data_IF_734082618165
#
_entry.id   IF_734082618165
#
_cell.length_a   1.000
_cell.length_b   1.000
_cell.length_c   1.000
_cell.angle_alpha   90.00
_cell.angle_beta   90.00
_cell.angle_gamma   90.00
#
_symmetry.space_group_name_H-M   'P 1'
#
loop_
_entity.id
_entity.type
_entity.pdbx_description
1 polymer ?
#
# COMPACT_ATOMS: atom_id res chain seq x y z
N UNK A 1 -31.38 0.59 -49.86
CA UNK A 1 -30.05 0.31 -49.20
C UNK A 1 -29.09 1.50 -48.93
N UNK A 2 -29.35 1.85 -47.64
CA UNK A 2 -28.31 3.21 -47.31
C UNK A 2 -27.36 2.29 -46.09
N UNK A 3 -26.35 1.72 -46.18
CA UNK A 3 -25.75 1.08 -45.41
C UNK A 3 -25.55 2.56 -44.36
N UNK A 4 -25.66 1.98 -43.19
CA UNK A 4 -25.00 3.44 -41.45
C UNK A 4 -24.13 2.26 -41.85
N UNK A 5 -22.76 2.77 -41.83
CA UNK A 5 -21.64 2.33 -40.87
C UNK A 5 -21.35 2.91 -39.68
N UNK A 6 -21.54 1.99 -38.92
CA UNK A 6 -21.24 2.71 -37.42
C UNK A 6 -20.03 2.90 -37.24
N UNK A 7 -19.56 4.32 -36.92
CA UNK A 7 -18.26 5.03 -36.57
C UNK A 7 -18.41 5.01 -35.05
N UNK A 8 -16.98 3.79 -34.56
CA UNK A 8 -16.74 3.62 -33.86
C UNK A 8 -15.78 4.45 -33.43
N UNK A 9 -16.28 5.20 -32.33
CA UNK A 9 -15.75 6.05 -31.59
C UNK A 9 -14.79 5.84 -30.50
N UNK A 10 -14.02 5.17 -30.99
CA UNK A 10 -12.51 5.08 -29.66
C UNK A 10 -11.73 6.15 -28.98
N UNK A 11 -12.40 6.21 -27.37
CA UNK A 11 -12.23 7.43 -26.54
C UNK A 11 -11.12 6.68 -25.90
N UNK A 12 -9.91 6.78 -26.24
CA UNK A 12 -8.72 6.30 -26.18
C UNK A 12 -8.40 7.55 -25.10
N UNK A 13 -8.75 7.24 -23.77
CA UNK A 13 -8.33 8.49 -22.42
C UNK A 13 -6.50 8.16 -22.52
N UNK A 14 -6.01 8.99 -23.47
CA UNK A 14 -4.88 9.28 -23.20
C UNK A 14 -4.83 9.96 -21.54
N UNK A 15 -4.27 9.80 -20.38
CA UNK A 15 -3.96 10.03 -19.29
C UNK A 15 -2.18 10.74 -19.24
N UNK A 16 -2.18 12.01 -19.65
CA UNK A 16 -1.01 12.56 -20.03
C UNK A 16 0.05 11.63 -18.31
N UNK A 17 1.27 11.21 -19.20
CA UNK A 17 1.99 10.51 -18.09
C UNK A 17 2.85 11.51 -17.21
N UNK A 18 2.81 11.48 -16.04
CA UNK A 18 3.82 12.65 -15.45
C UNK A 18 5.32 12.82 -16.17
N UNK A 19 5.09 14.10 -17.03
CA UNK A 19 6.77 14.68 -16.90
C UNK A 19 7.84 14.26 -15.98
N UNK A 20 8.71 13.55 -16.14
CA UNK A 20 10.31 13.79 -15.60
C UNK A 20 10.44 14.24 -15.44
N UNK A 21 10.29 15.26 -14.25
CA UNK A 21 11.47 16.30 -13.54
C UNK A 21 12.14 15.77 -13.14
N UNK A 22 13.56 16.21 -13.83
CA UNK A 22 15.03 16.63 -13.47
C UNK A 22 15.17 16.27 -11.97
N UNK A 23 15.59 15.34 -11.52
CA UNK A 23 16.28 15.33 -10.01
C UNK A 23 17.08 16.37 -9.08
N UNK A 24 16.27 16.76 -8.31
CA UNK A 24 16.91 18.06 -7.36
C UNK A 24 16.49 17.54 -6.09
N UNK A 25 17.71 16.68 -5.69
CA UNK A 25 17.62 16.42 -3.89
C UNK A 25 17.65 17.49 -3.36
N UNK A 26 16.87 17.46 -2.48
CA UNK A 26 16.86 18.41 -1.51
C UNK A 26 15.02 17.71 -0.62
N UNK A 27 15.30 17.06 0.12
CA UNK A 27 14.52 15.79 1.18
C UNK A 27 13.16 16.89 1.16
N UNK A 28 11.93 16.93 -0.08
CA UNK A 28 10.84 17.21 0.55
C UNK A 28 10.10 16.17 1.69
N UNK A 29 10.19 16.51 2.57
CA UNK A 29 9.40 16.10 3.92
C UNK A 29 8.10 15.96 3.93
N UNK A 30 7.67 14.87 3.19
CA UNK A 30 6.24 14.94 2.99
C UNK A 30 5.10 15.24 4.60
N UNK A 31 4.71 15.86 4.18
CA UNK A 31 3.84 16.28 5.51
C UNK A 31 2.38 15.95 5.65
N UNK A 32 2.38 14.86 6.37
CA UNK A 32 0.75 14.71 6.04
C UNK A 32 0.03 15.50 6.80
N UNK A 33 -1.65 15.24 6.24
CA UNK A 33 -2.49 16.49 7.10
C UNK A 33 -3.51 15.55 7.65
N UNK A 34 -4.29 15.95 8.69
CA UNK A 34 -5.44 14.99 9.08
C UNK A 34 -6.82 14.83 7.52
N UNK A 35 -7.01 14.13 7.47
CA UNK A 35 -8.06 13.27 6.54
C UNK A 35 -9.26 14.02 6.90
N UNK A 36 -9.52 13.67 8.09
CA UNK A 36 -10.80 14.25 9.20
C UNK A 36 -10.99 16.05 8.78
N UNK A 37 -10.30 16.70 8.67
CA UNK A 37 -9.85 18.18 8.66
C UNK A 37 -10.20 18.25 7.33
N UNK A 38 -9.36 17.61 6.18
CA UNK A 38 -9.14 18.08 4.90
C UNK A 38 -10.47 17.84 4.18
N UNK A 39 -11.53 16.42 4.85
CA UNK A 39 -13.01 16.34 4.35
C UNK A 39 -14.12 17.65 4.40
N UNK A 40 -12.96 18.61 5.75
CA UNK A 40 -13.98 19.86 6.01
C UNK A 40 -13.31 20.86 5.34
N UNK A 41 -12.88 20.95 4.15
CA UNK A 41 -11.45 21.66 3.92
C UNK A 41 -10.20 22.39 4.54
N UNK A 42 -10.12 22.14 5.80
CA UNK A 42 -8.81 22.28 6.86
C UNK A 42 -8.17 21.50 6.74
N UNK A 43 -6.93 22.16 6.56
CA UNK A 43 -5.69 21.52 6.68
C UNK A 43 -4.99 21.49 7.93
N UNK A 44 -5.12 20.75 8.78
CA UNK A 44 -4.02 20.87 10.05
C UNK A 44 -2.91 19.62 10.22
N UNK A 45 -1.78 19.75 10.32
CA UNK A 45 -0.88 18.69 10.11
C UNK A 45 -0.98 17.38 10.89
N UNK A 46 -0.77 15.98 10.77
CA UNK A 46 -1.52 14.98 11.54
C UNK A 46 -0.97 14.89 12.81
N UNK A 47 0.50 15.11 12.73
CA UNK A 47 1.45 14.64 13.85
C UNK A 47 1.07 15.60 15.40
N UNK A 48 0.35 15.08 16.02
CA UNK A 48 -0.27 15.78 17.67
C UNK A 48 -1.20 15.96 17.45
N UNK A 49 -2.19 16.36 16.38
CA UNK A 49 -3.47 16.89 15.82
C UNK A 49 -4.44 16.44 16.36
N UNK A 50 -4.72 15.07 16.20
CA UNK A 50 -5.25 13.96 17.16
C UNK A 50 -6.23 14.82 18.15
N UNK A 51 -5.79 15.14 19.60
CA UNK A 51 -6.08 15.47 20.61
C UNK A 51 -7.05 16.64 20.44
N UNK A 52 -6.56 17.84 19.63
CA UNK A 52 -7.49 19.24 19.48
C UNK A 52 -8.11 19.38 17.98
N UNK A 53 -8.75 18.09 17.70
CA UNK A 53 -9.48 18.40 15.75
C UNK A 53 -10.66 18.51 16.23
N UNK A 54 -11.05 19.24 15.55
CA UNK A 54 -12.65 19.72 15.83
C UNK A 54 -13.66 18.66 15.23
N UNK A 55 -13.06 17.81 14.05
CA UNK A 55 -13.78 16.53 13.19
C UNK A 55 -13.32 15.38 14.55
N UNK A 56 -12.94 15.24 15.62
CA UNK A 56 -12.18 14.01 16.00
C UNK A 56 -13.62 13.06 15.98
N UNK A 57 -14.77 13.65 16.45
CA UNK A 57 -15.95 12.58 16.49
C UNK A 57 -16.63 12.69 15.28
N UNK A 58 -16.47 13.54 14.43
CA UNK A 58 -17.40 13.69 13.18
C UNK A 58 -18.38 12.35 12.53
N UNK A 59 -19.03 12.72 12.33
CA UNK A 59 -20.26 11.68 12.25
C UNK A 59 -20.82 11.99 10.34
N UNK A 60 -20.14 12.57 9.62
CA UNK A 60 -20.29 12.63 8.19
C UNK A 60 -20.23 11.56 7.36
N UNK A 61 -20.87 11.20 6.21
CA UNK A 61 -19.99 10.52 5.28
C UNK A 61 -18.88 10.55 5.27
N UNK A 62 -17.96 11.15 4.31
CA UNK A 62 -16.97 11.32 4.23
C UNK A 62 -15.83 10.89 5.55
N UNK A 63 -16.20 11.33 6.99
CA UNK A 63 -15.07 11.39 7.95
C UNK A 63 -16.04 9.79 8.50
N UNK A 64 -16.69 9.16 8.16
CA UNK A 64 -17.29 7.35 8.17
C UNK A 64 -16.61 7.00 7.16
N UNK A 65 -16.33 6.98 6.10
CA UNK A 65 -15.53 6.46 4.88
C UNK A 65 -14.39 6.21 5.50
N UNK A 66 -13.57 7.40 6.34
CA UNK A 66 -12.18 7.61 7.03
C UNK A 66 -12.03 6.65 7.75
N UNK A 67 -13.07 6.18 8.49
CA UNK A 67 -13.07 5.24 9.58
C UNK A 67 -12.83 3.95 9.31
N UNK A 68 -13.51 3.77 8.49
CA UNK A 68 -14.03 2.40 7.84
C UNK A 68 -12.71 1.98 7.20
N UNK A 69 -12.25 2.56 6.46
CA UNK A 69 -10.70 2.43 6.07
C UNK A 69 -9.99 2.29 6.69
N UNK A 70 -9.82 2.70 7.79
CA UNK A 70 -8.76 2.92 9.07
C UNK A 70 -8.93 1.65 9.55
N UNK A 71 -10.31 1.05 10.13
CA UNK A 71 -10.38 -0.28 10.58
C UNK A 71 -10.04 -1.32 9.59
N UNK A 72 -10.10 -1.24 8.40
CA UNK A 72 -10.08 -2.38 7.61
C UNK A 72 -8.03 -2.51 7.06
N UNK A 73 -7.53 -1.53 7.52
CA UNK A 73 -6.41 -1.25 7.50
C UNK A 73 -5.37 -2.35 9.09
N UNK A 74 -6.26 -1.55 10.07
CA UNK A 74 -6.07 -2.17 10.97
C UNK A 74 -6.05 -3.72 10.83
N UNK A 75 -7.16 -4.29 10.68
CA UNK A 75 -7.46 -5.50 10.27
C UNK A 75 -6.04 -6.84 9.31
N UNK A 76 -6.27 -6.29 8.45
CA UNK A 76 -5.31 -6.31 7.56
C UNK A 76 -3.50 -6.59 7.66
N UNK A 77 -3.08 -5.47 8.50
CA UNK A 77 -1.81 -5.46 9.72
C UNK A 77 -1.95 -6.41 10.32
N UNK A 78 -2.81 -6.82 10.86
CA UNK A 78 -2.68 -8.07 12.37
C UNK A 78 -2.54 -9.20 11.45
N UNK A 79 -3.45 -9.51 10.25
CA UNK A 79 -3.49 -10.61 10.09
C UNK A 79 -2.65 -10.82 9.07
N UNK A 80 -1.88 -10.20 8.34
CA UNK A 80 0.09 -10.12 8.08
C UNK A 80 0.94 -10.74 9.32
N UNK A 81 0.55 -10.33 10.27
CA UNK A 81 1.21 -10.77 11.81
C UNK A 81 0.97 -12.47 11.92
N UNK A 82 -0.12 -12.90 11.68
CA UNK A 82 -0.27 -13.87 12.43
C UNK A 82 0.18 -15.28 11.94
N UNK A 83 0.53 -15.23 10.72
CA UNK A 83 1.36 -16.48 9.83
C UNK A 83 2.85 -16.74 10.06
N UNK A 84 3.31 -16.50 11.37
CA UNK A 84 4.66 -17.41 12.07
C UNK A 84 5.14 -16.70 13.42
N UNK A 85 5.04 -17.98 14.21
CA UNK A 85 5.60 -17.70 15.59
C UNK A 85 6.72 -16.91 14.95
N UNK A 86 6.95 -15.70 15.49
CA UNK A 86 8.23 -14.97 15.29
C UNK A 86 8.71 -15.00 17.26
N UNK A 87 9.66 -16.03 17.12
CA UNK A 87 10.24 -15.88 18.49
C UNK A 87 10.81 -14.52 18.82
N UNK A 88 10.66 -14.20 19.97
CA UNK A 88 11.76 -12.58 20.44
C UNK A 88 12.51 -13.38 21.35
N UNK A 89 13.89 -12.98 21.06
CA UNK A 89 14.79 -13.31 21.88
C UNK A 89 15.33 -11.67 22.43
N UNK A 90 15.12 -11.66 23.74
CA UNK A 90 15.55 -10.31 24.90
C UNK A 90 15.16 -9.24 24.52
N UNK A 91 13.53 -9.59 23.74
CA UNK A 91 12.27 -8.17 23.18
C UNK A 91 12.99 -7.67 22.44
N UNK A 92 14.10 -8.19 21.34
CA UNK A 92 14.00 -7.84 19.57
C UNK A 92 13.48 -8.69 18.82
N UNK A 93 12.65 -8.32 18.20
CA UNK A 93 11.92 -9.32 16.84
C UNK A 93 13.46 -9.81 16.13
N UNK A 94 13.57 -11.45 16.36
CA UNK A 94 14.46 -11.81 15.52
C UNK A 94 14.21 -11.87 14.18
N UNK A 95 14.76 -11.21 12.73
CA UNK A 95 15.12 -10.99 11.42
C UNK A 95 14.69 -12.20 10.72
N UNK A 96 13.92 -13.31 10.52
CA UNK A 96 14.16 -14.60 9.99
C UNK A 96 13.42 -14.22 8.66
N UNK A 97 14.44 -13.76 7.59
CA UNK A 97 13.52 -13.34 5.89
C UNK A 97 13.39 -14.45 5.32
N UNK A 98 12.38 -14.61 4.71
CA UNK A 98 12.05 -16.08 3.89
C UNK A 98 12.24 -15.97 2.28
N UNK A 99 12.65 -16.73 1.23
CA UNK A 99 12.95 -16.61 -0.03
C UNK A 99 11.33 -16.33 -0.30
N UNK A 100 11.94 -15.10 -1.03
CA UNK A 100 11.21 -14.32 -1.82
C UNK A 100 10.55 -14.82 -3.17
N UNK A 101 11.03 -15.85 -3.89
CA UNK A 101 10.65 -16.72 -5.03
C UNK A 101 9.56 -17.62 -4.43
N UNK A 102 10.16 -18.18 -3.73
CA UNK A 102 9.28 -19.55 -2.79
C UNK A 102 7.99 -18.88 -2.02
N UNK A 103 7.96 -17.77 -1.45
CA UNK A 103 6.97 -17.20 -1.00
C UNK A 103 5.82 -16.67 -2.22
N UNK A 104 6.26 -16.18 -3.21
CA UNK A 104 5.25 -15.98 -4.04
C UNK A 104 4.66 -16.92 -4.67
N UNK A 105 4.91 -18.10 -4.37
CA UNK A 105 4.39 -19.31 -4.96
C UNK A 105 3.76 -19.66 -3.82
N UNK A 106 3.59 -19.39 -2.47
CA UNK A 106 3.06 -19.81 -1.07
C UNK A 106 3.51 -20.72 -0.44
N UNK A 107 5.25 -21.07 -0.92
CA UNK A 107 6.25 -21.83 -0.39
C UNK A 107 6.77 -21.18 0.35
N UNK A 108 6.92 -21.14 1.57
CA UNK A 108 7.64 -20.77 2.82
C UNK A 108 9.00 -21.23 2.97
N UNK A 109 10.19 -20.36 3.08
CA UNK A 109 11.30 -21.31 3.56
C UNK A 109 12.23 -20.12 3.74
N UNK A 110 13.15 -20.47 4.99
CA UNK A 110 13.95 -19.34 5.45
C UNK A 110 15.26 -18.93 4.23
N UNK A 111 15.23 -17.72 3.81
CA UNK A 111 16.13 -17.31 2.99
C UNK A 111 17.89 -17.80 3.50
N UNK A 112 17.85 -17.83 5.05
CA UNK A 112 19.35 -18.23 4.98
C UNK A 112 20.06 -20.07 5.07
N UNK A 113 20.87 -19.93 3.93
CA UNK A 113 21.32 -21.21 3.74
C UNK A 113 20.36 -21.48 2.30
N UNK A 114 18.91 -20.84 2.06
CA UNK A 114 18.49 -21.04 0.56
C UNK A 114 19.21 -20.06 -0.27
N UNK A 115 19.90 -21.38 -1.23
CA UNK A 115 20.83 -20.62 -2.51
C UNK A 115 20.03 -20.58 -3.44
N UNK A 116 20.15 -19.70 -4.50
CA UNK A 116 19.24 -19.77 -6.08
C UNK A 116 19.41 -21.18 -6.69
N UNK A 117 20.33 -21.93 -6.47
CA UNK A 117 20.68 -23.05 -7.24
C UNK A 117 19.72 -24.15 -6.13
N UNK A 118 19.74 -24.30 -5.05
CA UNK A 118 19.01 -24.85 -4.57
C UNK A 118 16.83 -24.60 -4.35
N UNK A 119 17.02 -23.49 -5.19
CA UNK A 119 15.18 -23.15 -4.92
C UNK A 119 14.35 -23.64 -6.15
N UNK A 120 13.62 -24.48 -5.79
CA UNK A 120 12.89 -24.67 -6.52
C UNK A 120 12.32 -24.26 -8.22
N UNK A 121 11.73 -22.46 -7.35
CA UNK A 121 11.71 -21.86 -8.52
C UNK A 121 12.42 -20.97 -8.86
N UNK A 122 13.92 -21.04 -9.06
CA UNK A 122 14.90 -20.73 -9.61
C UNK A 122 15.04 -20.00 -10.96
N UNK A 123 14.19 -20.93 -11.62
CA UNK A 123 14.17 -20.39 -13.34
C UNK A 123 12.88 -20.06 -13.28
N UNK A 124 11.58 -19.82 -12.30
CA UNK A 124 10.05 -19.54 -12.14
C UNK A 124 10.26 -18.10 -13.03
N UNK A 125 8.79 -18.30 -13.88
CA UNK A 125 8.92 -17.29 -15.00
C UNK A 125 7.07 -17.01 -15.08
N UNK A 126 6.58 -17.00 -14.03
CA UNK A 126 5.32 -17.03 -13.79
C UNK A 126 5.42 -15.27 -13.39
N UNK A 127 4.08 -14.64 -14.27
CA UNK A 127 3.98 -13.32 -14.14
C UNK A 127 3.06 -12.82 -12.79
N UNK A 128 3.66 -11.97 -12.12
CA UNK A 128 3.16 -11.93 -11.00
C UNK A 128 1.58 -11.49 -10.84
#
# INVERSE_FOLDING_TARGET
MHDNEDVEIDVVALSPAPSQSSYNSTQNEKKYFCQRCLNHDLQFPRKGHKPVCKYASCTCSDCIMVEQRRQLNNMLSKSKMAESPRETVNGRRVRDPQCARCRQHGIRVPLRGHKRVLCQFANCKCEM
#
